data_IF_775649744413
#
_entry.id   IF_775649744413
#
_cell.length_a   1.000
_cell.length_b   1.000
_cell.length_c   1.000
_cell.angle_alpha   90.00
_cell.angle_beta   90.00
_cell.angle_gamma   90.00
#
_symmetry.space_group_name_H-M   'P 1'
#
loop_
_entity.id
_entity.type
_entity.pdbx_description
1 polymer ?
#
# COMPACT_ATOMS: atom_id res chain seq x y z
N UNK A 1 24.18 14.93 6.11
CA UNK A 1 23.87 16.41 5.53
C UNK A 1 23.18 16.90 6.26
N UNK A 2 24.23 18.25 6.51
CA UNK A 2 23.34 19.39 7.96
C UNK A 2 22.82 20.55 7.57
N UNK A 3 22.79 20.72 5.71
CA UNK A 3 21.59 21.77 5.34
C UNK A 3 20.18 22.02 6.36
N UNK A 4 19.85 23.25 6.42
CA UNK A 4 18.94 23.71 7.32
C UNK A 4 17.87 23.82 6.48
N UNK A 5 16.76 23.80 6.94
CA UNK A 5 15.52 24.69 6.27
C UNK A 5 15.44 25.73 5.91
N UNK A 6 16.13 26.42 6.63
CA UNK A 6 16.70 27.64 6.64
C UNK A 6 17.23 28.36 5.34
N UNK A 7 18.17 27.21 5.28
CA UNK A 7 19.46 27.45 4.40
C UNK A 7 19.17 27.50 2.74
N UNK A 8 17.90 26.20 3.12
CA UNK A 8 17.10 26.51 1.64
C UNK A 8 16.08 27.30 1.53
N UNK A 9 15.81 28.00 2.19
CA UNK A 9 14.70 29.18 2.27
C UNK A 9 15.82 30.19 1.57
N UNK A 10 16.82 30.48 1.89
CA UNK A 10 18.09 31.01 1.23
C UNK A 10 18.70 31.46 0.28
N UNK A 11 18.51 30.11 -0.53
CA UNK A 11 19.09 29.48 -1.63
C UNK A 11 17.86 29.80 -2.63
N UNK A 12 16.69 29.64 -2.54
CA UNK A 12 15.51 29.69 -3.20
C UNK A 12 15.67 31.15 -3.39
N UNK A 13 15.41 32.11 -2.80
CA UNK A 13 15.70 33.99 -2.45
C UNK A 13 16.82 34.28 -2.87
N UNK A 14 17.68 33.70 -2.92
CA UNK A 14 18.59 34.30 -3.78
C UNK A 14 18.94 34.12 -5.27
N UNK A 15 18.24 33.01 -5.81
CA UNK A 15 18.16 32.19 -7.02
C UNK A 15 16.84 32.81 -7.72
N UNK A 16 15.71 33.48 -6.90
CA UNK A 16 14.38 34.21 -7.69
C UNK A 16 14.89 35.56 -7.59
N UNK A 17 15.56 36.28 -7.19
CA UNK A 17 16.01 37.75 -6.99
C UNK A 17 17.41 37.60 -7.85
N UNK A 18 18.19 36.52 -8.53
CA UNK A 18 19.81 37.08 -8.91
C UNK A 18 20.16 37.71 -7.96
N UNK A 19 20.37 38.23 -6.81
CA UNK A 19 21.28 39.28 -6.23
C UNK A 19 21.28 38.94 -4.95
N UNK A 20 22.63 38.72 -4.70
CA UNK A 20 22.38 38.31 -2.56
C UNK A 20 22.69 39.64 -1.95
N UNK A 21 22.56 40.84 -1.90
CA UNK A 21 22.15 42.15 -1.65
C UNK A 21 20.59 42.24 -1.31
N UNK A 22 20.05 42.27 -2.54
CA UNK A 22 18.83 42.59 -2.30
C UNK A 22 17.82 41.27 -1.64
N UNK A 23 17.99 39.82 -1.76
CA UNK A 23 17.65 38.97 -1.30
C UNK A 23 18.22 38.98 0.24
N UNK A 24 18.76 39.82 0.87
CA UNK A 24 19.39 39.88 2.31
C UNK A 24 18.48 41.27 2.94
N UNK A 25 17.80 41.81 2.10
CA UNK A 25 17.01 43.31 2.42
C UNK A 25 15.89 42.40 2.65
N UNK A 26 15.39 41.19 1.47
CA UNK A 26 13.64 40.59 1.67
C UNK A 26 13.61 40.07 2.75
N UNK A 27 14.95 39.38 2.65
CA UNK A 27 15.14 38.33 4.10
C UNK A 27 15.21 39.04 5.51
N UNK A 28 15.41 40.04 5.45
CA UNK A 28 15.83 40.68 6.33
C UNK A 28 16.96 40.48 7.64
N UNK A 29 18.20 40.13 7.07
CA UNK A 29 19.30 39.38 7.35
C UNK A 29 20.73 40.23 6.46
N UNK A 30 21.65 40.02 7.43
CA UNK A 30 22.76 41.09 6.67
C UNK A 30 23.48 40.07 5.58
N UNK A 31 23.87 40.70 4.53
CA UNK A 31 24.27 39.98 3.09
C UNK A 31 25.88 39.19 3.75
N UNK A 32 26.59 39.65 4.94
CA UNK A 32 27.60 38.45 5.23
C UNK A 32 26.97 37.34 5.54
N UNK A 33 26.14 36.95 6.12
CA UNK A 33 25.17 36.14 6.76
C UNK A 33 24.36 35.09 5.54
N UNK A 34 24.09 36.01 4.50
CA UNK A 34 23.79 35.41 3.67
C UNK A 34 24.27 34.62 2.80
N UNK A 35 25.62 35.15 2.36
CA UNK A 35 26.33 34.89 1.63
C UNK A 35 27.24 33.87 2.20
N UNK A 36 27.36 33.34 3.60
CA UNK A 36 27.64 32.74 3.94
C UNK A 36 26.98 31.57 4.44
N UNK A 37 25.68 31.41 4.59
CA UNK A 37 24.21 30.36 4.43
C UNK A 37 25.07 29.25 2.92
N UNK A 38 24.82 30.55 1.88
CA UNK A 38 25.30 30.19 -0.01
C UNK A 38 26.39 29.11 0.67
N UNK A 39 27.66 29.57 0.42
CA UNK A 39 28.93 28.95 0.57
C UNK A 39 29.22 27.71 1.71
N UNK A 40 28.45 27.42 2.73
CA UNK A 40 27.70 26.39 3.66
C UNK A 40 26.92 25.21 3.06
N UNK A 41 26.18 25.79 2.17
CA UNK A 41 25.74 24.70 1.15
C UNK A 41 26.22 24.07 -0.05
N UNK A 42 27.07 24.93 -0.41
CA UNK A 42 28.19 24.58 -1.96
C UNK A 42 29.27 24.10 -1.34
N UNK A 43 29.52 24.16 -0.28
CA UNK A 43 30.39 23.52 0.74
C UNK A 43 30.24 21.70 0.77
N UNK A 44 28.35 21.89 1.78
CA UNK A 44 28.34 20.21 1.90
C UNK A 44 27.93 19.43 0.97
N UNK A 45 27.78 19.99 -0.27
CA UNK A 45 27.45 19.27 -1.14
C UNK A 45 28.44 19.51 -2.43
N UNK A 46 29.50 20.03 -1.99
CA UNK A 46 30.99 19.65 -3.23
C UNK A 46 30.86 20.36 -4.48
N UNK A 47 29.70 20.87 -4.64
CA UNK A 47 29.58 21.94 -5.90
C UNK A 47 28.86 23.76 -5.96
N UNK A 48 29.61 24.22 -6.76
CA UNK A 48 29.12 25.50 -6.99
C UNK A 48 27.82 25.80 -7.59
N UNK A 49 26.79 26.29 -6.91
CA UNK A 49 25.12 26.02 -7.50
C UNK A 49 25.03 27.45 -7.75
N UNK A 50 25.67 28.28 -7.72
CA UNK A 50 25.84 30.08 -8.28
C UNK A 50 26.72 30.22 -8.81
N UNK A 51 26.89 31.06 -10.20
CA UNK A 51 27.91 31.91 -11.31
C UNK A 51 28.16 33.69 -10.72
N UNK A 52 28.85 33.81 -10.70
CA UNK A 52 29.16 35.62 -10.71
C UNK A 52 29.61 36.19 -12.09
N UNK A 53 28.67 37.14 -11.83
CA UNK A 53 29.01 37.70 -13.65
C UNK A 53 28.75 39.23 -12.96
N UNK A 54 28.92 39.87 -13.86
CA UNK A 54 28.81 41.31 -14.24
C UNK A 54 27.25 41.97 -14.60
N UNK A 55 26.55 41.41 -14.61
CA UNK A 55 25.31 41.11 -14.87
C UNK A 55 24.39 40.54 -13.30
N UNK A 56 25.13 40.49 -11.87
CA UNK A 56 24.75 39.13 -10.88
C UNK A 56 24.49 38.22 -10.56
N UNK A 57 24.06 37.79 -10.22
CA UNK A 57 24.57 36.03 -9.29
C UNK A 57 23.41 35.04 -10.31
N UNK A 58 24.10 33.66 -10.77
CA UNK A 58 22.82 32.70 -11.56
C UNK A 58 23.13 31.55 -11.01
N UNK A 59 22.47 30.92 -11.63
CA UNK A 59 22.28 29.45 -11.39
C UNK A 59 23.20 28.93 -12.29
N UNK A 60 24.05 27.61 -11.80
CA UNK A 60 24.63 26.98 -12.46
C UNK A 60 23.78 25.60 -13.03
N UNK A 61 24.32 24.99 -13.87
CA UNK A 61 23.44 23.63 -13.89
C UNK A 61 22.46 22.66 -12.80
N UNK A 62 23.90 22.57 -11.91
CA UNK A 62 23.68 21.86 -10.88
C UNK A 62 22.56 22.55 -9.88
N UNK A 63 23.18 24.14 -9.91
CA UNK A 63 22.46 25.34 -8.56
C UNK A 63 20.75 25.28 -9.64
N UNK A 64 20.48 24.89 -10.63
CA UNK A 64 19.09 24.50 -11.09
C UNK A 64 18.24 23.36 -10.38
N UNK A 65 19.44 22.03 -11.09
CA UNK A 65 18.88 21.05 -10.55
C UNK A 65 18.35 20.90 -8.70
N UNK A 66 19.38 21.30 -7.90
CA UNK A 66 19.56 21.74 -6.23
C UNK A 66 18.30 22.72 -6.03
N UNK A 67 18.04 23.69 -7.32
CA UNK A 67 16.92 24.64 -6.50
C UNK A 67 15.46 23.53 -6.45
N UNK A 68 15.51 22.54 -7.73
CA UNK A 68 14.08 21.87 -7.96
C UNK A 68 14.05 21.05 -6.28
N UNK A 69 14.96 20.48 -5.98
CA UNK A 69 14.92 19.88 -4.69
C UNK A 69 14.52 20.47 -3.69
N UNK A 70 15.56 21.65 -3.16
CA UNK A 70 15.29 22.38 -2.53
C UNK A 70 13.61 23.52 -2.40
N UNK A 71 13.16 23.46 -3.59
CA UNK A 71 11.56 23.55 -3.55
C UNK A 71 10.72 22.91 -2.77
N UNK A 72 10.74 21.55 -3.29
CA UNK A 72 10.18 20.37 -2.68
C UNK A 72 9.96 20.13 -1.27
N UNK A 73 10.86 20.35 -0.75
CA UNK A 73 11.47 20.42 0.50
C UNK A 73 10.82 21.22 1.88
N UNK A 74 11.17 23.04 1.05
CA UNK A 74 10.22 23.69 1.34
C UNK A 74 8.74 23.83 1.36
N UNK A 75 8.15 23.64 0.36
CA UNK A 75 7.22 23.00 0.10
C UNK A 75 6.19 22.17 1.26
N UNK A 76 6.95 20.85 1.49
CA UNK A 76 6.41 19.68 1.66
C UNK A 76 6.70 20.37 3.77
N UNK A 77 7.94 21.28 4.26
CA UNK A 77 7.93 22.20 5.15
C UNK A 77 6.55 22.78 5.52
N UNK A 78 6.02 23.54 4.68
CA UNK A 78 4.99 24.86 4.83
C UNK A 78 3.63 23.65 4.58
N UNK A 79 3.70 22.72 4.46
CA UNK A 79 2.39 22.30 4.19
C UNK A 79 2.12 21.43 5.66
N UNK A 80 3.34 20.85 6.28
CA UNK A 80 3.46 20.78 7.31
C UNK A 80 3.13 21.78 8.53
N UNK A 81 3.51 22.98 8.21
CA UNK A 81 3.53 24.06 8.95
C UNK A 81 2.06 24.20 9.21
N UNK A 82 1.22 24.81 7.49
CA UNK A 82 -0.09 24.62 7.82
C UNK A 82 -1.08 24.05 8.08
N UNK A 83 -0.48 22.51 8.23
CA UNK A 83 -1.60 21.66 9.21
C UNK A 83 -1.50 21.28 10.24
N UNK A 84 -0.36 21.55 10.61
CA UNK A 84 -0.23 21.54 12.47
C UNK A 84 -0.16 22.83 12.83
N UNK A 85 0.07 24.13 12.65
CA UNK A 85 0.33 25.38 13.62
C UNK A 85 -0.97 26.08 13.39
N UNK A 86 -2.00 26.34 11.62
CA UNK A 86 -2.95 26.76 11.98
C UNK A 86 -3.88 26.70 12.06
N UNK A 87 -3.80 25.19 13.03
CA UNK A 87 -5.17 24.97 13.55
C UNK A 87 -6.30 24.38 12.86
N UNK A 88 -6.48 24.72 11.59
CA UNK A 88 -7.68 24.22 10.53
C UNK A 88 -8.58 22.83 11.28
N UNK A 89 -9.41 22.97 10.48
CA UNK A 89 -10.13 21.49 10.94
C UNK A 89 -9.22 20.65 9.95
N UNK A 90 -8.52 19.49 10.61
CA UNK A 90 -7.17 19.15 10.10
C UNK A 90 -8.71 18.05 9.03
N UNK A 91 -7.52 18.22 7.68
CA UNK A 91 -8.39 17.08 7.05
C UNK A 91 -8.02 15.49 7.74
N UNK A 92 -9.25 14.70 7.07
CA UNK A 92 -8.84 13.53 7.75
C UNK A 92 -8.13 12.63 6.84
N UNK A 93 -6.94 11.92 7.45
CA UNK A 93 -5.85 11.40 6.69
C UNK A 93 -6.53 10.08 7.38
N UNK A 94 -5.84 8.94 5.76
CA UNK A 94 -5.88 7.32 5.92
C UNK A 94 -4.90 7.03 5.02
N UNK A 95 -4.01 5.86 5.82
CA UNK A 95 -3.71 5.42 4.31
C UNK A 95 -3.41 3.68 4.66
N UNK A 96 -3.89 2.95 3.69
CA UNK A 96 -3.94 1.58 3.63
C UNK A 96 -3.09 0.99 2.45
N UNK A 97 -2.50 -0.70 2.96
CA UNK A 97 -1.73 -1.10 1.87
C UNK A 97 -2.68 -2.38 2.20
N UNK A 98 -2.34 -2.78 0.71
CA UNK A 98 -2.83 -4.29 0.67
C UNK A 98 -2.68 -4.69 -0.55
N UNK A 99 -2.44 -6.41 -0.63
CA UNK A 99 -2.33 -7.10 -1.55
C UNK A 99 -3.39 -7.27 -2.19
N UNK A 100 -3.69 -7.63 -3.70
CA UNK A 100 -4.45 -7.38 -4.36
C UNK A 100 -5.96 -7.98 -4.33
N UNK A 101 -6.91 -7.72 -2.95
CA UNK A 101 -8.22 -8.11 -2.70
C UNK A 101 -9.10 -7.40 -3.16
N UNK A 102 -9.93 -7.88 -3.77
CA UNK A 102 -11.59 -6.78 -4.20
C UNK A 102 -11.85 -7.01 -2.86
N UNK A 103 -12.45 -7.34 -1.61
CA UNK A 103 -12.89 -7.01 -0.47
C UNK A 103 -12.38 -5.73 0.10
N UNK A 104 -11.00 -6.08 0.11
CA UNK A 104 -10.12 -4.55 0.84
C UNK A 104 -10.08 -3.57 0.07
N UNK A 105 -10.63 -3.19 -1.38
CA UNK A 105 -11.90 -2.17 -1.98
C UNK A 105 -12.56 -1.94 -1.50
N UNK A 106 -13.66 -2.67 -1.91
CA UNK A 106 -15.05 -2.72 -1.24
C UNK A 106 -15.21 -2.23 0.16
N UNK A 107 -14.51 -3.00 1.61
CA UNK A 107 -14.28 -2.00 2.51
C UNK A 107 -13.67 -0.65 2.52
N UNK A 108 -12.89 -0.07 1.41
CA UNK A 108 -12.35 1.11 1.42
C UNK A 108 -13.56 2.30 1.01
N UNK A 109 -13.91 1.66 0.15
CA UNK A 109 -15.65 2.21 -0.50
C UNK A 109 -16.81 2.18 0.56
N UNK A 110 -16.76 1.31 0.86
CA UNK A 110 -17.75 1.77 2.60
C UNK A 110 -17.55 2.59 3.44
N UNK A 111 -15.82 2.66 4.05
CA UNK A 111 -15.39 3.47 4.84
C UNK A 111 -15.52 5.07 3.98
N UNK A 112 -15.53 4.72 2.89
CA UNK A 112 -15.43 6.72 2.22
C UNK A 112 -16.95 6.99 2.45
N UNK A 113 -17.66 6.31 2.07
CA UNK A 113 -19.50 6.39 2.12
C UNK A 113 -19.94 6.93 3.50
N UNK A 114 -19.32 5.93 4.09
CA UNK A 114 -19.50 6.17 6.27
C UNK A 114 -19.32 7.36 6.44
N UNK A 115 -17.81 8.17 6.00
CA UNK A 115 -17.52 9.05 6.21
C UNK A 115 -17.99 10.31 6.04
N UNK A 116 -18.68 10.58 4.66
CA UNK A 116 -19.71 11.40 3.83
C UNK A 116 -20.77 11.62 4.72
N UNK A 117 -21.50 10.23 4.88
CA UNK A 117 -22.52 10.48 5.82
C UNK A 117 -22.63 10.80 7.26
N UNK A 118 -21.45 11.10 7.72
CA UNK A 118 -21.09 11.48 9.14
C UNK A 118 -21.15 13.46 8.67
N UNK A 119 -20.88 13.83 7.59
CA UNK A 119 -20.58 14.90 7.14
C UNK A 119 -19.03 15.52 7.44
N UNK A 120 -18.53 14.73 6.92
CA UNK A 120 -17.44 14.86 7.07
C UNK A 120 -16.82 15.02 5.60
N UNK A 121 -17.01 16.43 5.29
CA UNK A 121 -16.28 16.64 4.06
C UNK A 121 -15.34 17.08 2.99
N UNK A 122 -14.20 16.53 3.89
CA UNK A 122 -12.74 16.99 4.39
C UNK A 122 -11.79 15.99 4.17
N UNK A 123 -11.34 14.89 3.51
CA UNK A 123 -10.41 13.96 3.36
C UNK A 123 -9.58 13.62 2.41
N UNK A 124 -8.27 12.67 2.86
CA UNK A 124 -7.22 12.35 2.10
C UNK A 124 -7.10 11.26 2.52
N UNK A 125 -7.32 10.14 1.65
CA UNK A 125 -7.17 8.67 2.30
C UNK A 125 -6.67 8.18 0.63
N UNK A 126 -5.89 6.91 0.69
CA UNK A 126 -4.82 6.42 0.21
C UNK A 126 -5.32 5.13 0.79
N UNK A 127 -5.29 4.59 -0.93
CA UNK A 127 -5.59 2.91 -0.77
C UNK A 127 -4.39 2.50 -1.87
N UNK A 128 -3.46 1.58 -1.20
CA UNK A 128 -1.80 1.13 -2.31
C UNK A 128 -2.42 -0.01 -2.41
N UNK A 129 -2.74 -1.08 -3.50
CA UNK A 129 -2.55 -2.52 -3.90
C UNK A 129 -1.07 -2.80 -4.18
N UNK A 130 0.04 -3.30 -3.57
CA UNK A 130 1.04 -3.35 -3.38
C UNK A 130 1.45 -4.78 -3.22
N UNK A 131 2.79 -5.24 -3.20
CA UNK A 131 3.17 -6.22 -3.53
C UNK A 131 3.51 -6.68 -1.35
N UNK A 132 3.74 -8.00 -1.06
CA UNK A 132 3.96 -8.20 0.23
C UNK A 132 4.75 -8.01 1.02
N UNK A 133 6.08 -7.51 0.04
CA UNK A 133 6.96 -6.88 1.11
C UNK A 133 7.13 -4.96 0.80
N UNK A 134 6.35 -4.41 0.23
CA UNK A 134 6.08 -2.77 -0.08
C UNK A 134 5.40 -2.39 0.89
N UNK A 135 3.98 -3.52 1.36
CA UNK A 135 3.56 -3.54 2.29
C UNK A 135 3.77 -3.28 3.94
N UNK A 136 5.08 -4.45 4.02
CA UNK A 136 5.83 -3.79 5.18
C UNK A 136 6.05 -2.90 5.47
N UNK A 137 7.40 -2.56 4.25
CA UNK A 137 7.62 -1.19 4.36
C UNK A 137 6.93 -0.29 4.02
N UNK A 138 5.81 -0.42 3.40
CA UNK A 138 4.50 0.82 3.46
C UNK A 138 4.37 1.44 5.70
N UNK A 139 3.72 -0.26 6.33
CA UNK A 139 3.25 0.52 7.73
C UNK A 139 4.91 0.55 8.61
N UNK A 140 6.11 -0.24 8.05
CA UNK A 140 7.04 0.09 9.23
C UNK A 140 7.47 1.94 8.57
N UNK A 141 7.51 2.42 7.76
CA UNK A 141 7.61 3.92 7.73
C UNK A 141 6.76 4.76 7.76
N UNK A 142 5.49 4.26 8.47
CA UNK A 142 4.57 4.95 8.54
C UNK A 142 4.06 5.87 6.92
N UNK A 143 3.78 5.37 6.17
CA UNK A 143 3.55 5.17 4.87
C UNK A 143 2.32 5.14 4.62
N UNK A 144 1.76 3.17 4.85
CA UNK A 144 0.49 3.53 5.42
C UNK A 144 0.57 3.10 7.06
N UNK A 145 -1.10 3.50 7.10
CA UNK A 145 -1.26 2.90 9.13
C UNK A 145 -1.53 1.22 9.18
N UNK A 146 -1.64 0.42 8.25
CA UNK A 146 -1.88 -0.66 8.62
C UNK A 146 -1.76 -1.06 7.04
N UNK A 147 -1.45 -2.52 6.94
CA UNK A 147 -1.42 -3.34 5.71
C UNK A 147 -2.50 -4.87 5.95
N UNK A 148 -2.92 -5.05 4.51
CA UNK A 148 -3.68 -6.00 4.79
C UNK A 148 -2.47 -7.46 3.49
N UNK A 149 -2.69 -8.23 4.23
CA UNK A 149 -1.78 -9.84 3.39
C UNK A 149 -2.60 -10.86 4.27
N UNK A 150 -1.69 -11.63 3.65
CA UNK A 150 -2.06 -12.73 4.14
C UNK A 150 -0.68 -13.85 4.61
N UNK A 151 -1.08 -15.22 5.27
CA UNK A 151 0.05 -16.43 5.71
C UNK A 151 -0.67 -17.71 5.50
N UNK A 152 -0.10 -18.36 5.03
CA UNK A 152 0.02 -20.00 5.59
C UNK A 152 0.39 -20.87 5.90
N UNK A 153 0.43 -22.02 5.78
CA UNK A 153 1.74 -23.36 6.52
C UNK A 153 3.27 -22.85 5.91
N UNK A 154 3.09 -22.63 4.80
CA UNK A 154 4.60 -22.50 4.09
C UNK A 154 5.14 -20.91 4.95
N UNK A 155 4.19 -19.98 4.30
CA UNK A 155 4.77 -18.80 4.71
C UNK A 155 5.19 -18.09 6.00
N UNK A 156 4.46 -18.69 7.03
CA UNK A 156 4.28 -17.80 8.42
C UNK A 156 5.30 -17.49 9.10
N UNK A 157 6.24 -19.07 9.17
CA UNK A 157 7.52 -18.38 9.76
C UNK A 157 8.15 -17.69 9.58
N UNK A 158 8.19 -17.21 8.38
CA UNK A 158 9.34 -16.31 7.66
C UNK A 158 8.74 -15.30 7.66
N UNK A 159 7.43 -14.56 7.81
CA UNK A 159 6.54 -13.97 7.66
C UNK A 159 6.50 -13.17 8.95
N UNK A 160 6.51 -14.03 9.91
CA UNK A 160 6.31 -13.80 11.54
C UNK A 160 7.67 -13.27 11.77
N UNK A 161 8.58 -13.58 11.68
CA UNK A 161 10.13 -12.99 11.57
C UNK A 161 10.54 -12.65 11.41
N UNK A 162 10.14 -11.81 10.17
CA UNK A 162 10.44 -10.61 8.89
C UNK A 162 9.27 -9.04 9.97
N UNK A 163 8.05 -9.66 10.27
CA UNK A 163 7.36 -8.85 11.13
C UNK A 163 7.82 -8.20 12.25
N UNK A 164 8.39 -9.32 12.71
CA UNK A 164 8.93 -9.28 14.41
C UNK A 164 9.85 -8.08 14.57
N UNK A 165 11.05 -8.40 12.82
CA UNK A 165 12.27 -7.65 12.92
C UNK A 165 12.23 -6.32 12.90
N UNK A 166 10.75 -6.29 12.35
CA UNK A 166 10.27 -4.47 11.76
C UNK A 166 8.94 -3.85 13.23
N UNK A 167 9.22 -4.60 14.12
CA UNK A 167 8.40 -4.31 14.77
C UNK A 167 6.63 -4.20 14.67
N UNK A 168 6.25 -4.89 13.82
CA UNK A 168 5.08 -5.24 13.37
C UNK A 168 4.12 -6.33 13.91
N UNK A 169 3.37 -6.01 14.30
CA UNK A 169 2.02 -7.18 14.43
C UNK A 169 1.05 -7.63 13.64
N UNK A 170 1.08 -8.76 13.83
CA UNK A 170 0.34 -9.31 12.50
C UNK A 170 -1.56 -9.51 13.32
N UNK A 171 -2.30 -9.21 13.07
CA UNK A 171 -3.78 -9.22 13.42
C UNK A 171 -4.67 -10.14 13.05
N UNK A 172 -4.79 -11.41 13.24
CA UNK A 172 -5.76 -12.65 12.31
C UNK A 172 -7.28 -11.64 12.04
N UNK A 173 -7.92 -11.83 10.72
CA UNK A 173 -8.74 -11.21 10.48
C UNK A 173 -9.69 -12.77 10.08
N UNK A 174 -9.49 -13.28 9.00
CA UNK A 174 -10.50 -14.72 8.74
C UNK A 174 -9.61 -15.07 8.58
N UNK A 175 -10.35 -16.69 8.04
CA UNK A 175 -9.62 -18.32 7.77
C UNK A 175 -10.33 -18.45 6.78
N UNK A 176 -9.89 -18.22 5.29
CA UNK A 176 -10.34 -18.71 3.72
C UNK A 176 -10.11 -20.52 3.19
N UNK A 177 -11.05 -20.67 3.19
CA UNK A 177 -10.80 -22.16 1.99
C UNK A 177 -10.20 -21.54 0.57
N UNK A 178 -9.40 -22.40 0.04
CA UNK A 178 -8.55 -21.86 -1.61
C UNK A 178 -9.86 -21.91 -2.32
N UNK A 179 -10.34 -20.91 -3.44
CA UNK A 179 -10.67 -21.05 -4.67
C UNK A 179 -10.12 -20.61 -5.86
N UNK A 180 -10.32 -20.97 -6.88
CA UNK A 180 -10.05 -20.03 -7.99
C UNK A 180 -10.89 -19.43 -8.59
N UNK A 181 -9.99 -18.20 -9.26
CA UNK A 181 -11.20 -17.38 -9.71
C UNK A 181 -10.76 -17.34 -11.07
N UNK A 182 -12.19 -17.69 -12.20
CA UNK A 182 -11.80 -17.67 -13.40
C UNK A 182 -12.86 -16.36 -14.35
N UNK A 183 -12.91 -16.92 -15.72
CA UNK A 183 -13.89 -16.18 -16.41
C UNK A 183 -15.45 -16.83 -16.24
N UNK A 184 -16.29 -16.33 -15.89
CA UNK A 184 -17.86 -16.87 -15.96
C UNK A 184 -17.82 -17.77 -17.30
N UNK A 185 -17.34 -17.26 -18.66
CA UNK A 185 -17.04 -18.08 -19.79
C UNK A 185 -16.10 -19.33 -19.42
N UNK A 186 -15.39 -19.31 -18.64
CA UNK A 186 -13.84 -20.89 -18.70
C UNK A 186 -14.89 -21.84 -18.39
N UNK A 187 -14.41 -22.89 -19.35
CA UNK A 187 -14.78 -24.26 -18.68
C UNK A 187 -15.06 -24.79 -17.42
N UNK A 188 -14.15 -24.52 -16.76
CA UNK A 188 -14.52 -24.91 -15.48
C UNK A 188 -15.48 -24.15 -14.31
N UNK A 189 -16.03 -23.17 -15.08
CA UNK A 189 -16.76 -21.93 -13.95
C UNK A 189 -18.47 -22.96 -13.52
N UNK A 190 -18.95 -23.72 -14.28
CA UNK A 190 -20.38 -24.68 -14.08
C UNK A 190 -19.42 -25.89 -13.15
N UNK A 191 -18.08 -25.97 -12.40
CA UNK A 191 -18.06 -26.89 -11.66
C UNK A 191 -17.89 -26.99 -10.04
N UNK A 192 -18.69 -27.50 -9.42
CA UNK A 192 -18.48 -27.48 -8.16
C UNK A 192 -17.83 -27.33 -7.00
N UNK A 193 -16.44 -28.27 -7.60
CA UNK A 193 -14.82 -28.11 -7.08
C UNK A 193 -14.25 -27.96 -8.20
N UNK A 194 -12.69 -27.75 -8.64
CA UNK A 194 -11.66 -28.06 -9.29
C UNK A 194 -10.86 -28.69 -8.56
N UNK A 195 -9.67 -30.01 -8.89
CA UNK A 195 -8.43 -30.20 -8.36
C UNK A 195 -7.44 -29.58 -9.20
N UNK A 196 -6.23 -29.94 -8.83
CA UNK A 196 -4.87 -29.17 -9.88
C UNK A 196 -4.81 -29.93 -10.75
N UNK A 197 -5.37 -30.75 -11.33
CA UNK A 197 -5.19 -31.87 -12.69
C UNK A 197 -6.09 -31.02 -13.66
N UNK A 198 -7.36 -30.22 -13.04
CA UNK A 198 -8.42 -29.66 -14.03
C UNK A 198 -7.46 -28.16 -14.22
N UNK A 199 -6.28 -27.91 -13.83
CA UNK A 199 -5.75 -26.47 -13.80
C UNK A 199 -5.01 -26.69 -14.93
N UNK A 200 -4.25 -27.75 -15.14
CA UNK A 200 -3.22 -28.02 -16.17
C UNK A 200 -3.18 -27.74 -17.41
N UNK A 201 -4.27 -27.53 -18.05
CA UNK A 201 -4.39 -27.31 -19.27
C UNK A 201 -4.85 -25.45 -19.72
N UNK A 202 -5.00 -24.67 -18.22
CA UNK A 202 -5.22 -23.52 -17.99
C UNK A 202 -3.83 -22.42 -17.90
N UNK A 203 -3.70 -21.29 -18.11
CA UNK A 203 -2.48 -20.16 -17.64
C UNK A 203 -3.25 -19.96 -15.71
N UNK A 204 -1.46 -20.54 -15.41
CA UNK A 204 -2.03 -19.80 -14.25
C UNK A 204 -1.44 -18.20 -14.03
N UNK A 205 -2.22 -17.27 -13.15
CA UNK A 205 -1.58 -15.66 -13.79
C UNK A 205 -1.31 -15.58 -11.95
N UNK A 206 -0.49 -14.93 -11.90
CA UNK A 206 0.11 -14.54 -10.34
C UNK A 206 0.60 -13.69 -10.56
N UNK A 207 0.98 -12.64 -9.30
CA UNK A 207 1.24 -11.05 -9.11
C UNK A 207 3.03 -11.41 -9.07
N UNK A 208 3.38 -10.87 -9.45
CA UNK A 208 4.77 -10.31 -9.28
C UNK A 208 5.28 -9.67 -7.97
N UNK A 209 6.43 -9.99 -7.56
CA UNK A 209 7.22 -9.68 -6.53
C UNK A 209 8.47 -8.73 -6.66
N UNK A 210 8.78 -8.38 -7.64
CA UNK A 210 9.63 -7.64 -7.94
C UNK A 210 10.79 -8.20 -7.85
N UNK A 211 11.96 -7.27 -6.96
CA UNK A 211 13.52 -7.55 -6.69
C UNK A 211 13.17 -8.75 -5.43
N UNK A 212 11.69 -8.88 -4.25
CA UNK A 212 11.93 -9.88 -3.44
C UNK A 212 10.63 -11.12 -4.11
N UNK A 213 11.38 -11.49 -5.02
CA UNK A 213 11.18 -12.38 -5.90
C UNK A 213 11.35 -13.74 -5.00
N UNK A 214 10.56 -14.17 -4.01
CA UNK A 214 10.71 -15.18 -2.83
C UNK A 214 9.46 -15.88 -2.80
N UNK A 215 9.22 -17.38 -3.29
CA UNK A 215 7.82 -17.54 -3.04
C UNK A 215 6.95 -17.60 -1.44
N UNK A 216 8.26 -17.14 -0.53
CA UNK A 216 7.56 -16.77 0.73
C UNK A 216 6.64 -15.56 0.75
N UNK A 217 6.92 -14.40 -0.47
CA UNK A 217 5.96 -13.29 -0.50
C UNK A 217 4.67 -13.14 -1.74
N UNK A 218 4.55 -14.17 -1.99
CA UNK A 218 3.64 -14.75 -3.21
C UNK A 218 2.32 -14.47 -2.69
N UNK A 219 1.59 -13.88 -2.92
CA UNK A 219 0.41 -13.56 -2.84
C UNK A 219 -1.02 -14.33 -3.22
N UNK A 220 -0.76 -15.81 -3.83
CA UNK A 220 -1.03 -17.12 -3.55
C UNK A 220 -0.40 -17.84 -3.41
N UNK A 221 -1.52 -19.18 -2.53
CA UNK A 221 -0.75 -20.61 -2.23
C UNK A 221 -0.41 -21.63 -3.38
N UNK A 222 0.37 -22.16 -2.92
CA UNK A 222 0.74 -23.35 -3.84
C UNK A 222 1.62 -22.55 -5.48
N UNK A 223 2.20 -21.58 -4.67
CA UNK A 223 3.17 -20.75 -5.63
C UNK A 223 4.25 -21.92 -5.97
N UNK A 224 4.91 -22.49 -5.35
CA UNK A 224 6.30 -23.50 -5.71
C UNK A 224 5.75 -24.82 -6.07
N UNK A 225 4.09 -24.63 -6.52
CA UNK A 225 3.57 -26.16 -7.59
C UNK A 225 4.02 -25.38 -8.69
N UNK A 226 4.44 -26.08 -9.68
CA UNK A 226 5.13 -26.12 -11.15
C UNK A 226 4.00 -26.07 -12.03
N UNK A 227 3.62 -25.08 -12.56
CA UNK A 227 2.64 -24.61 -13.46
C UNK A 227 3.14 -24.70 -15.70
N UNK A 228 2.70 -25.69 -16.08
CA UNK A 228 3.24 -25.64 -17.36
C UNK A 228 2.88 -24.37 -18.31
N UNK A 229 1.75 -23.80 -17.71
CA UNK A 229 1.91 -22.23 -18.33
C UNK A 229 1.78 -21.09 -16.93
N UNK A 230 2.83 -20.17 -16.92
CA UNK A 230 2.61 -19.65 -15.97
C UNK A 230 2.77 -17.46 -16.37
N UNK A 231 2.00 -17.03 -16.35
CA UNK A 231 2.14 -15.72 -16.01
C UNK A 231 1.86 -15.01 -15.16
N UNK A 232 3.03 -13.98 -14.83
CA UNK A 232 3.37 -12.95 -13.89
C UNK A 232 2.97 -11.34 -14.24
N UNK A 233 1.31 -10.93 -13.47
CA UNK A 233 1.25 -9.59 -13.85
C UNK A 233 1.47 -8.31 -12.44
N UNK A 234 1.52 -6.99 -12.71
CA UNK A 234 2.03 -6.38 -11.67
C UNK A 234 0.61 -5.37 -11.06
N UNK A 235 -0.25 -6.19 -11.74
CA UNK A 235 -1.75 -5.06 -11.26
C UNK A 235 -3.14 -6.39 -11.29
N UNK A 236 -4.29 -5.60 -10.56
CA UNK A 236 -5.61 -6.77 -10.87
C UNK A 236 -6.28 -6.69 -12.19
N UNK A 237 -6.05 -5.24 -12.76
CA UNK A 237 -7.46 -5.48 -13.68
C UNK A 237 -6.49 -6.29 -14.64
N UNK A 238 -5.13 -6.34 -14.59
CA UNK A 238 -4.12 -6.84 -16.40
C UNK A 238 -4.86 -8.43 -15.79
N UNK A 239 -5.13 -9.00 -14.38
CA UNK A 239 -5.27 -10.42 -14.07
C UNK A 239 -6.60 -10.66 -14.31
N UNK A 240 -7.42 -9.62 -14.39
CA UNK A 240 -8.59 -9.99 -14.62
C UNK A 240 -8.68 -10.51 -16.29
N UNK A 241 -8.65 -9.33 -16.68
CA UNK A 241 -8.55 -8.90 -18.87
C UNK A 241 -7.52 -10.58 -18.79
N UNK A 242 -6.51 -11.10 -18.46
CA UNK A 242 -6.18 -11.76 -18.76
C UNK A 242 -7.11 -13.06 -18.32
N UNK A 243 -7.51 -13.72 -17.80
CA UNK A 243 -8.52 -14.55 -17.12
C UNK A 243 -9.34 -14.39 -18.16
N UNK A 244 -10.05 -13.17 -18.76
CA UNK A 244 -11.43 -13.10 -19.96
C UNK A 244 -10.66 -13.77 -20.67
N UNK A 245 -9.61 -13.12 -21.68
CA UNK A 245 -8.93 -13.17 -22.48
C UNK A 245 -8.30 -14.63 -23.34
N UNK A 246 -7.95 -15.36 -22.07
CA UNK A 246 -6.92 -16.42 -22.05
C UNK A 246 -7.67 -17.43 -21.49
N UNK A 247 -8.50 -17.66 -20.49
CA UNK A 247 -9.31 -18.78 -19.82
C UNK A 247 -8.35 -18.62 -18.75
N UNK A 248 -7.59 -17.90 -18.20
CA UNK A 248 -6.85 -18.06 -17.15
C UNK A 248 -7.41 -18.46 -15.91
N UNK A 249 -6.32 -18.46 -14.74
CA UNK A 249 -7.01 -18.98 -13.62
C UNK A 249 -6.06 -17.86 -12.57
N UNK A 250 -6.42 -17.42 -11.00
CA UNK A 250 -5.78 -17.24 -9.89
C UNK A 250 -6.24 -18.01 -8.79
N UNK A 251 -5.41 -18.13 -7.84
CA UNK A 251 -5.77 -18.86 -6.51
C UNK A 251 -5.78 -17.79 -5.28
N UNK A 252 -7.17 -17.59 -5.00
CA UNK A 252 -7.31 -16.61 -4.23
C UNK A 252 -8.78 -17.14 -2.44
N UNK A 253 -9.53 -15.83 -2.01
CA UNK A 253 -10.22 -16.50 -0.85
C UNK A 253 -10.89 -16.89 -1.21
N UNK A 254 -11.82 -16.99 -2.50
CA UNK A 254 -13.03 -17.23 -2.95
C UNK A 254 -14.05 -15.84 -2.88
N UNK A 255 -13.43 -14.78 -2.14
CA UNK A 255 -14.38 -13.51 -2.11
C UNK A 255 -14.15 -12.60 -3.60
N UNK A 256 -15.13 -12.75 -4.33
CA UNK A 256 -15.22 -11.73 -5.41
C UNK A 256 -16.28 -10.77 -4.99
N UNK A 257 -16.11 -9.63 -5.33
CA UNK A 257 -16.52 -8.33 -5.12
C UNK A 257 -17.63 -8.19 -6.65
N UNK A 258 -18.93 -9.07 -6.24
CA UNK A 258 -20.16 -8.51 -7.56
C UNK A 258 -20.61 -6.90 -8.08
N UNK A 259 -20.17 -6.73 -7.08
CA UNK A 259 -20.83 -4.68 -7.19
C UNK A 259 -19.22 -3.82 -8.14
N UNK A 260 -18.24 -4.60 -7.69
CA UNK A 260 -17.14 -3.50 -8.35
C UNK A 260 -16.46 -4.54 -9.58
N UNK A 261 -17.18 -5.66 -9.85
CA UNK A 261 -16.22 -7.03 -11.20
C UNK A 261 -17.35 -7.36 -11.75
N UNK A 262 -18.90 -6.69 -11.38
CA UNK A 262 -19.77 -7.30 -12.31
C UNK A 262 -20.08 -9.09 -12.05
N UNK A 263 -20.68 -9.95 -13.10
CA UNK A 263 -20.47 -11.26 -13.19
C UNK A 263 -19.60 -11.88 -14.01
N UNK A 264 -18.92 -11.40 -14.54
CA UNK A 264 -17.67 -11.70 -15.29
C UNK A 264 -16.95 -12.39 -14.69
N UNK A 265 -16.19 -13.07 -13.74
CA UNK A 265 -15.08 -13.75 -12.89
C UNK A 265 -16.18 -14.52 -11.26
N UNK A 266 -15.70 -15.30 -11.37
CA UNK A 266 -16.61 -16.31 -10.46
C UNK A 266 -15.45 -17.05 -9.43
N UNK A 267 -16.01 -17.52 -8.46
CA UNK A 267 -14.91 -18.53 -7.82
C UNK A 267 -15.57 -19.76 -7.55
N UNK A 268 -14.34 -20.71 -7.87
CA UNK A 268 -14.74 -22.12 -7.64
C UNK A 268 -13.69 -22.62 -6.19
N UNK A 269 -14.29 -23.43 -5.57
CA UNK A 269 -13.65 -24.10 -4.94
C UNK A 269 -12.78 -24.66 -5.16
N UNK A 270 -11.31 -24.80 -4.10
CA UNK A 270 -10.19 -25.70 -4.93
C UNK A 270 -9.89 -26.85 -4.10
N UNK A 271 -9.70 -28.16 -4.25
CA UNK A 271 -9.79 -29.40 -3.78
C UNK A 271 -8.36 -29.80 -3.40
N UNK A 272 -8.07 -28.85 -2.30
CA UNK A 272 -6.66 -28.97 -1.78
C UNK A 272 -6.81 -28.54 -0.22
N UNK A 273 -5.60 -29.47 0.76
CA UNK A 273 -5.54 -29.16 1.73
C UNK A 273 -4.27 -27.92 2.42
N UNK A 274 -4.98 -26.91 2.47
CA UNK A 274 -4.04 -25.76 2.57
C UNK A 274 -5.54 -24.63 3.12
N UNK A 275 -4.97 -23.41 3.93
CA UNK A 275 -5.72 -22.87 3.96
C UNK A 275 -5.08 -20.92 4.17
N UNK A 276 -5.88 -20.20 3.79
CA UNK A 276 -5.33 -18.43 3.73
C UNK A 276 -5.95 -17.98 4.76
N UNK A 277 -4.77 -17.42 5.83
CA UNK A 277 -5.27 -16.95 7.12
C UNK A 277 -4.98 -14.96 6.53
N UNK A 278 -6.24 -14.12 6.18
CA UNK A 278 -6.11 -13.03 5.47
C UNK A 278 -6.45 -11.94 7.49
N UNK A 279 -5.18 -11.14 7.44
CA UNK A 279 -5.19 -10.50 8.57
C UNK A 279 -4.20 -9.23 8.17
N UNK A 280 -4.24 -8.29 9.29
CA UNK A 280 -3.80 -7.11 9.11
C UNK A 280 -2.79 -6.74 10.15
N UNK A 281 -1.86 -6.26 8.98
CA UNK A 281 -0.53 -5.40 10.45
C UNK A 281 -0.22 -4.12 10.51
N UNK A 282 0.04 -3.90 11.72
CA UNK A 282 0.15 -2.85 12.32
C UNK A 282 1.53 -2.20 13.03
N UNK A 283 2.25 -1.04 13.18
CA UNK A 283 3.13 -1.13 13.92
C UNK A 283 2.67 -1.37 15.47
N UNK A 284 3.65 -1.88 16.54
CA UNK A 284 3.07 -2.76 17.70
C UNK A 284 2.91 -1.36 18.74
N UNK A 285 3.20 -0.31 18.69
CA UNK A 285 2.99 0.50 19.75
C UNK A 285 2.36 1.71 19.06
N UNK A 286 1.61 1.59 17.91
CA UNK A 286 0.55 2.90 17.57
C UNK A 286 -0.93 2.22 17.83
N UNK A 287 -1.41 3.40 18.03
CA UNK A 287 -3.20 3.56 17.83
C UNK A 287 -3.13 3.84 16.77
N UNK A 288 -4.16 3.55 15.95
CA UNK A 288 -5.12 3.40 15.08
C UNK A 288 -6.03 4.66 14.93
N UNK A 289 -5.73 5.36 14.04
CA UNK A 289 -6.72 6.39 14.07
C UNK A 289 -8.41 5.68 13.61
N UNK A 290 -9.30 6.72 14.04
CA UNK A 290 -10.91 6.68 13.74
C UNK A 290 -10.85 6.25 12.63
N UNK A 291 -10.39 6.49 11.32
CA UNK A 291 -11.03 6.06 10.08
C UNK A 291 -9.64 4.61 9.55
N UNK A 292 -8.72 4.32 10.26
CA UNK A 292 -8.40 2.96 10.08
C UNK A 292 -9.35 2.27 10.95
N UNK A 293 -9.85 2.31 12.20
CA UNK A 293 -10.90 1.67 12.67
C UNK A 293 -11.91 1.20 11.56
N UNK A 294 -12.74 2.54 11.33
CA UNK A 294 -13.35 2.35 10.52
C UNK A 294 -14.07 1.59 9.23
N UNK A 295 -12.31 1.42 8.80
CA UNK A 295 -12.40 0.53 7.66
C UNK A 295 -11.90 -0.74 8.13
N UNK A 296 -11.49 -1.18 9.31
CA UNK A 296 -11.06 -2.09 9.95
C UNK A 296 -13.07 -2.77 9.63
N UNK A 297 -13.32 -2.16 10.97
CA UNK A 297 -15.15 -2.71 11.12
C UNK A 297 -15.88 -3.07 9.83
N UNK A 298 -15.64 -2.47 8.06
CA UNK A 298 -16.35 -2.59 7.20
C UNK A 298 -15.78 -3.77 6.60
N UNK A 299 -14.17 -4.11 6.81
CA UNK A 299 -13.69 -5.28 6.36
C UNK A 299 -14.06 -6.59 6.59
N UNK A 300 -14.23 -6.29 8.73
CA UNK A 300 -14.95 -7.42 9.41
C UNK A 300 -16.12 -7.88 8.75
N UNK A 301 -16.66 -6.83 8.56
CA UNK A 301 -18.71 -7.07 7.74
C UNK A 301 -18.64 -8.18 6.98
N UNK A 302 -17.58 -7.73 5.73
CA UNK A 302 -17.38 -8.55 4.72
C UNK A 302 -17.16 -9.25 4.56
N UNK A 303 -15.95 -9.74 5.17
CA UNK A 303 -15.19 -11.17 5.23
C UNK A 303 -15.93 -12.07 5.84
N UNK A 304 -16.67 -11.85 7.13
CA UNK A 304 -17.29 -12.34 8.83
C UNK A 304 -17.61 -13.56 7.63
N UNK A 305 -18.69 -13.85 6.47
CA UNK A 305 -19.50 -14.54 6.02
C UNK A 305 -18.60 -15.86 5.47
N UNK A 306 -17.21 -15.74 5.25
CA UNK A 306 -16.58 -16.34 4.40
C UNK A 306 -15.33 -17.18 5.48
N UNK A 307 -15.27 -16.66 6.85
CA UNK A 307 -14.71 -17.33 7.65
C UNK A 307 -15.19 -18.83 7.91
N UNK A 308 -14.41 -19.62 7.70
CA UNK A 308 -14.44 -21.34 7.86
C UNK A 308 -14.28 -22.01 9.46
N UNK A 309 -13.83 -20.59 9.84
CA UNK A 309 -13.48 -20.93 11.84
C UNK A 309 -14.83 -20.86 12.42
N UNK A 310 -15.90 -20.08 11.96
CA UNK A 310 -17.28 -19.83 12.54
C UNK A 310 -18.06 -20.83 11.85
N UNK A 311 -17.90 -21.53 10.84
CA UNK A 311 -18.74 -22.59 10.18
C UNK A 311 -18.68 -24.26 11.02
N UNK A 312 -17.45 -24.42 12.04
CA UNK A 312 -17.12 -25.34 12.50
C UNK A 312 -17.65 -25.29 13.99
N UNK A 313 -17.70 -23.99 14.43
CA UNK A 313 -18.75 -23.75 15.57
C UNK A 313 -19.77 -24.44 15.41
N UNK A 314 -20.74 -24.54 14.23
CA UNK A 314 -22.29 -24.76 14.39
C UNK A 314 -22.04 -25.81 14.31
N UNK A 315 -21.04 -26.84 13.65
CA UNK A 315 -21.53 -28.66 13.75
C UNK A 315 -20.89 -29.06 14.60
N UNK A 316 -20.31 -28.56 15.59
CA UNK A 316 -19.95 -29.15 17.18
C UNK A 316 -21.04 -28.61 17.88
N UNK A 317 -21.36 -27.85 17.56
CA UNK A 317 -22.74 -27.78 19.00
C UNK A 317 -24.16 -28.35 18.70
N UNK A 318 -24.57 -29.05 17.80
CA UNK A 318 -25.26 -29.52 16.80
C UNK A 318 -25.08 -31.26 17.37
N UNK A 319 -23.82 -31.45 17.60
CA UNK A 319 -23.36 -32.58 17.14
C UNK A 319 -23.52 -33.39 19.37
N UNK A 320 -23.36 -32.69 20.30
CA UNK A 320 -23.64 -32.62 21.74
C UNK A 320 -25.13 -32.52 21.74
N UNK A 321 -25.89 -32.58 21.35
CA UNK A 321 -27.76 -32.46 22.13
C UNK A 321 -28.51 -33.88 21.40
N UNK A 322 -27.57 -34.59 20.74
CA UNK A 322 -28.16 -36.21 20.23
C UNK A 322 -28.15 -37.28 21.48
N UNK A 323 -27.05 -37.10 22.52
CA UNK A 323 -26.83 -37.84 23.67
C UNK A 323 -27.10 -37.34 25.09
N UNK A 324 -28.58 -37.43 25.65
CA UNK A 324 -29.28 -37.68 26.60
C UNK A 324 -30.57 -38.37 26.65
#
# INVERSE_FOLDING_TARGET
MTISLQQLKYFIEVARVGSINQAAEILFITQPSLSKAIKDIEAEVDLSLFQRSSKGISLTADGAEFLGYARQVVEQSDLLETRWLDRKPSRKLCAISTQHYAFAVNAFVNMVKKTESQGIGEYEYTLREARTYEIIEDVKSLRSELGILYKNSYNANVMDKILKENRLTFHPLFLAEPHIFVSSTNPLAHKKFVTLEDLEEFPRLSYEQGEHNSFYFSEEILSTVYAKKDIKVGDRATIFNLMIGLNGYTISTGIVSQDLNGDNIVAIPLAVEDNIEIGWISLSELQLTNQAELYLKELEKIVHPFDVREGKKNTDSSSNEICQ
#
